data_IF_056865313475
#
_entry.id   IF_056865313475
#
_cell.length_a   1.000
_cell.length_b   1.000
_cell.length_c   1.000
_cell.angle_alpha   90.00
_cell.angle_beta   90.00
_cell.angle_gamma   90.00
#
_symmetry.space_group_name_H-M   'P 1'
#
loop_
_entity.id
_entity.type
_entity.pdbx_description
1 polymer ?
#
# COMPACT_ATOMS: atom_id res chain seq x y z
N UNK A 1 -7.51 -28.28 3.46
CA UNK A 1 -7.03 -27.80 5.18
C UNK A 1 -6.57 -26.58 5.07
N UNK A 2 -6.29 -25.58 5.60
CA UNK A 2 -5.27 -24.61 6.02
C UNK A 2 -4.45 -25.10 6.71
N UNK A 3 -3.03 -24.87 6.16
CA UNK A 3 -2.24 -25.39 7.10
C UNK A 3 -2.58 -23.90 8.51
N UNK A 4 -1.57 -24.47 10.28
CA UNK A 4 -1.48 -24.02 10.94
C UNK A 4 -0.72 -22.90 10.58
N UNK A 5 0.03 -22.78 9.98
CA UNK A 5 1.32 -22.25 9.86
C UNK A 5 0.42 -20.81 9.08
N UNK A 6 -0.13 -21.13 8.12
CA UNK A 6 -1.27 -19.66 7.40
C UNK A 6 -2.27 -19.04 8.43
N UNK A 7 -2.55 -20.03 9.14
CA UNK A 7 -3.59 -19.28 10.32
C UNK A 7 -3.21 -18.55 10.82
N UNK A 8 -1.35 -18.76 11.34
CA UNK A 8 -0.75 -17.81 12.30
C UNK A 8 -0.19 -16.45 11.41
N UNK A 9 -0.22 -16.20 10.46
CA UNK A 9 -0.04 -15.63 9.32
C UNK A 9 -1.01 -14.53 9.68
N UNK A 10 -2.25 -14.91 9.27
CA UNK A 10 -3.39 -14.31 8.99
C UNK A 10 -4.05 -13.60 9.87
N UNK A 11 -3.41 -14.18 11.21
CA UNK A 11 -3.64 -13.48 12.48
C UNK A 11 -2.99 -12.49 12.61
N UNK A 12 -1.57 -12.51 12.38
CA UNK A 12 -0.47 -11.29 12.41
C UNK A 12 -0.67 -10.32 11.30
N UNK A 13 -1.37 -10.64 10.23
CA UNK A 13 -1.55 -9.59 9.15
C UNK A 13 -2.93 -9.09 9.67
N UNK A 14 -3.85 -9.20 10.21
CA UNK A 14 -4.99 -8.58 11.02
C UNK A 14 -4.69 -8.03 11.85
N UNK A 15 -4.02 -8.30 12.39
CA UNK A 15 -3.27 -7.27 13.76
C UNK A 15 -2.53 -6.21 13.77
N UNK A 16 -1.56 -6.31 12.31
CA UNK A 16 -0.44 -5.04 11.61
C UNK A 16 -1.76 -4.29 10.80
N UNK A 17 -2.44 -4.74 10.32
CA UNK A 17 -3.86 -3.74 9.47
C UNK A 17 -4.67 -3.08 10.49
N UNK A 18 -5.22 -3.57 11.56
CA UNK A 18 -6.05 -3.20 13.05
C UNK A 18 -4.56 -2.21 13.55
N UNK A 19 -3.72 -2.57 14.10
CA UNK A 19 -2.77 -1.71 14.98
C UNK A 19 -2.13 -0.54 13.85
N UNK A 20 -2.33 -0.85 12.92
CA UNK A 20 -1.15 0.30 12.34
C UNK A 20 -2.71 1.52 11.44
N UNK A 21 -3.77 0.59 11.24
CA UNK A 21 -5.12 2.10 11.05
C UNK A 21 -4.96 1.34 9.64
N UNK A 22 -4.26 0.56 9.19
CA UNK A 22 -4.16 1.10 7.03
C UNK A 22 -5.08 0.84 6.21
N UNK A 23 -6.25 0.89 7.00
CA UNK A 23 -8.09 1.06 6.04
C UNK A 23 -8.05 1.96 5.59
N UNK A 24 -7.40 3.08 6.66
CA UNK A 24 -7.53 4.62 6.94
C UNK A 24 -6.90 5.46 5.88
N UNK A 25 -5.47 4.78 5.80
CA UNK A 25 -4.06 5.44 5.58
C UNK A 25 -4.49 6.15 3.96
N UNK A 26 -5.35 5.90 2.83
CA UNK A 26 -5.33 6.51 1.93
C UNK A 26 -7.07 6.26 1.37
N UNK A 27 -7.13 7.58 0.77
CA UNK A 27 -8.11 7.83 0.01
C UNK A 27 -9.10 6.65 -1.25
N UNK A 28 -10.17 6.42 -1.23
CA UNK A 28 -10.82 5.56 -1.66
C UNK A 28 -10.73 5.27 -2.58
N UNK A 29 -10.38 6.64 -4.09
CA UNK A 29 -10.03 6.07 -5.15
C UNK A 29 -8.66 5.81 -5.44
N UNK A 30 -7.68 5.98 -4.55
CA UNK A 30 -6.08 5.29 -4.64
C UNK A 30 -5.72 4.05 -4.23
N UNK A 31 -7.09 3.44 -3.22
CA UNK A 31 -7.35 2.42 -3.07
C UNK A 31 -7.80 1.32 -4.10
N UNK A 32 -8.82 2.02 -5.18
CA UNK A 32 -9.05 1.01 -6.10
C UNK A 32 -8.16 1.19 -7.05
N UNK A 33 -7.69 2.15 -7.53
CA UNK A 33 -6.53 1.89 -8.54
C UNK A 33 -5.38 0.59 -8.02
N UNK A 34 -5.16 0.88 -6.44
CA UNK A 34 -3.81 0.25 -6.29
C UNK A 34 -4.43 -1.15 -6.06
N UNK A 35 -5.36 -1.58 -6.02
CA UNK A 35 -6.41 -2.90 -6.08
C UNK A 35 -6.50 -3.72 -7.62
N UNK A 36 -6.81 -2.64 -8.33
CA UNK A 36 -6.63 -2.95 -9.94
C UNK A 36 -5.95 -3.33 -10.30
N UNK A 37 -4.79 -2.52 -9.87
CA UNK A 37 -3.44 -2.78 -10.95
C UNK A 37 -2.83 -4.08 -10.17
N UNK A 38 -3.19 -4.64 -9.01
CA UNK A 38 -2.58 -5.76 -8.56
C UNK A 38 -3.66 -6.87 -9.11
N UNK A 39 -4.59 -6.64 -8.67
CA UNK A 39 -5.40 -7.71 -8.75
C UNK A 39 -6.36 -8.11 -10.29
N UNK A 40 -6.54 -7.23 -11.24
CA UNK A 40 -7.01 -6.97 -12.16
C UNK A 40 -5.96 -6.25 -13.25
N UNK A 41 -6.64 -5.71 -14.12
CA UNK A 41 -5.79 -4.64 -15.46
C UNK A 41 -5.85 -3.47 -14.84
N UNK A 42 -4.84 -2.50 -14.30
CA UNK A 42 -4.93 -1.20 -13.98
C UNK A 42 -3.59 -0.46 -13.42
N UNK A 43 -3.71 0.58 -13.44
CA UNK A 43 -2.23 1.76 -13.43
C UNK A 43 -2.56 2.42 -12.49
N UNK A 44 -1.53 2.54 -11.20
CA UNK A 44 -1.49 3.60 -10.11
C UNK A 44 -0.78 5.03 -10.91
N UNK A 45 -1.77 5.84 -10.53
CA UNK A 45 -1.57 7.31 -10.76
C UNK A 45 -0.15 7.90 -9.62
N UNK A 46 0.89 8.70 -10.35
CA UNK A 46 1.81 9.38 -9.35
C UNK A 46 1.26 9.68 -8.11
N UNK A 47 -0.07 10.61 -7.87
CA UNK A 47 -0.89 10.82 -6.99
C UNK A 47 -1.35 9.99 -5.80
N UNK A 48 -1.63 8.66 -6.88
CA UNK A 48 -1.89 7.25 -5.49
C UNK A 48 -0.93 6.91 -5.39
N UNK A 49 0.68 6.96 -6.05
CA UNK A 49 1.75 6.47 -5.39
C UNK A 49 2.32 7.43 -4.25
N UNK A 50 1.87 8.63 -4.21
CA UNK A 50 2.32 9.32 -2.88
C UNK A 50 1.82 8.64 -1.36
N UNK A 51 0.11 8.45 -1.55
CA UNK A 51 -0.43 7.99 -0.50
C UNK A 51 0.10 6.59 -0.38
N UNK A 52 0.36 6.04 -1.58
CA UNK A 52 0.96 4.83 -0.98
C UNK A 52 2.14 4.48 -0.61
N UNK A 53 3.06 5.30 -0.47
CA UNK A 53 3.98 5.03 -0.19
C UNK A 53 4.09 5.88 1.21
N UNK A 54 3.59 6.75 1.43
CA UNK A 54 2.99 7.07 3.40
C UNK A 54 2.30 5.98 4.14
N UNK A 55 1.54 5.38 3.14
CA UNK A 55 0.62 4.23 4.03
C UNK A 55 1.90 3.25 4.56
N UNK A 56 2.79 3.52 4.13
CA UNK A 56 3.83 2.19 4.30
C UNK A 56 4.02 0.83 4.00
N UNK A 57 5.04 -0.20 3.56
CA UNK A 57 5.03 -1.41 3.22
C UNK A 57 4.44 -2.34 3.81
N UNK A 58 4.28 -2.51 5.53
CA UNK A 58 3.67 -2.80 6.22
C UNK A 58 1.58 -2.82 5.99
N UNK A 59 1.35 -1.39 5.51
CA UNK A 59 0.30 -1.69 5.59
C UNK A 59 0.09 -2.34 3.83
N UNK A 60 0.83 -1.88 2.80
CA UNK A 60 0.44 -2.04 1.28
C UNK A 60 0.44 -3.45 1.38
N UNK A 61 1.37 -4.53 2.07
CA UNK A 61 1.53 -6.32 2.12
C UNK A 61 0.31 -6.91 2.77
N UNK A 62 -0.09 -6.23 3.99
CA UNK A 62 -0.46 -6.45 4.49
C UNK A 62 -2.04 -6.80 4.36
N UNK A 63 -2.52 -5.61 3.60
CA UNK A 63 -3.86 -5.71 3.00
C UNK A 63 -3.97 -6.38 1.74
N UNK A 64 -2.62 -6.46 0.68
CA UNK A 64 -2.52 -7.58 -0.39
C UNK A 64 -3.20 -8.74 -0.02
N UNK A 65 -1.90 -9.24 0.63
CA UNK A 65 -2.42 -10.64 1.49
C UNK A 65 -3.61 -11.05 2.28
N UNK A 66 -3.99 -10.17 2.82
CA UNK A 66 -5.23 -10.22 3.47
C UNK A 66 -6.19 -10.66 2.43
N UNK A 67 -6.60 -9.70 1.35
CA UNK A 67 -7.43 -9.77 0.20
C UNK A 67 -6.69 -10.87 -0.72
N UNK A 68 -5.53 -11.12 -1.28
CA UNK A 68 -5.49 -12.74 -1.56
C UNK A 68 -5.87 -13.91 -1.10
N UNK A 69 -6.02 -13.63 0.36
CA UNK A 69 -6.44 -15.24 0.99
C UNK A 69 -8.19 -14.87 1.12
N UNK A 70 -8.70 -14.04 1.39
CA UNK A 70 -10.16 -13.70 1.62
C UNK A 70 -11.34 -13.34 -0.09
N UNK A 71 -10.28 -12.59 -0.45
CA UNK A 71 -11.03 -12.58 -1.96
C UNK A 71 -10.77 -13.71 -3.02
N UNK A 72 -9.36 -13.74 -3.49
CA UNK A 72 -8.89 -14.24 -4.43
C UNK A 72 -7.53 -15.36 -4.27
N UNK A 73 -8.75 -16.34 -3.46
CA UNK A 73 -7.65 -17.77 -3.11
C UNK A 73 -7.68 -18.61 -4.58
N UNK A 74 -6.68 -18.08 -5.32
CA UNK A 74 -6.08 -18.91 -6.70
C UNK A 74 -4.85 -18.93 -6.76
N UNK A 75 -4.68 -19.83 -7.79
CA UNK A 75 -3.27 -20.74 -7.65
C UNK A 75 -2.34 -19.35 -8.86
N UNK A 76 -3.00 -18.05 -9.29
CA UNK A 76 -1.73 -17.18 -9.74
C UNK A 76 -1.79 -16.34 -7.94
N UNK A 77 -1.58 -16.91 -6.98
CA UNK A 77 -0.81 -16.15 -5.49
C UNK A 77 0.85 -15.58 -5.84
N UNK A 78 1.21 -15.74 -6.79
CA UNK A 78 2.83 -15.73 -6.61
C UNK A 78 2.72 -14.61 -7.93
N UNK A 79 1.85 -14.70 -8.84
CA UNK A 79 1.75 -13.26 -9.80
C UNK A 79 0.99 -12.40 -9.20
N UNK A 80 0.11 -12.45 -8.16
CA UNK A 80 -0.55 -11.07 -7.19
C UNK A 80 0.71 -10.45 -6.79
N UNK A 81 1.44 -11.26 -6.03
CA UNK A 81 2.43 -10.90 -5.44
C UNK A 81 3.54 -10.05 -5.62
N UNK A 82 3.87 -10.63 -7.12
CA UNK A 82 4.79 -10.16 -7.81
C UNK A 82 4.35 -8.88 -8.14
N UNK A 83 2.92 -8.44 -8.63
CA UNK A 83 2.60 -7.45 -8.90
C UNK A 83 2.37 -5.96 -8.00
N UNK A 84 2.06 -6.92 -6.78
CA UNK A 84 2.27 -6.16 -5.76
C UNK A 84 3.20 -5.66 -5.27
N UNK A 85 4.54 -6.09 -5.16
CA UNK A 85 5.93 -5.81 -4.83
C UNK A 85 6.02 -4.48 -6.40
N UNK A 86 5.87 -4.77 -7.40
CA UNK A 86 6.43 -4.08 -8.87
C UNK A 86 5.44 -2.77 -8.35
N UNK A 87 4.31 -2.75 -7.93
CA UNK A 87 3.68 -1.39 -7.60
C UNK A 87 4.32 -0.70 -6.30
N UNK A 88 4.97 -1.21 -5.60
CA UNK A 88 5.14 -1.06 -4.17
C UNK A 88 6.45 0.01 -4.62
N UNK A 89 7.30 -0.92 -5.40
CA UNK A 89 8.33 -0.36 -6.07
C UNK A 89 8.32 0.96 -6.61
N UNK A 90 7.65 0.86 -7.65
CA UNK A 90 7.30 2.07 -8.71
C UNK A 90 7.08 3.41 -7.58
N UNK A 91 5.97 2.89 -6.77
CA UNK A 91 5.42 4.31 -6.30
C UNK A 91 6.61 4.70 -4.91
N UNK A 92 7.54 3.67 -4.51
CA UNK A 92 8.23 4.12 -3.60
C UNK A 92 9.64 4.47 -4.43
N UNK A 93 10.26 4.64 -5.83
CA UNK A 93 10.84 5.28 -6.01
C UNK A 93 10.04 6.50 -6.62
N UNK A 94 8.87 6.66 -7.07
CA UNK A 94 8.25 8.34 -6.91
C UNK A 94 8.51 8.67 -6.02
N UNK A 95 8.06 8.77 -5.16
CA UNK A 95 8.30 9.27 -3.86
C UNK A 95 9.65 10.16 -3.17
N UNK A 96 10.50 8.60 -3.38
CA UNK A 96 11.67 9.20 -3.24
C UNK A 96 12.36 10.48 -4.20
N UNK A 97 12.29 10.41 -5.22
CA UNK A 97 12.43 11.43 -6.07
C UNK A 97 11.89 12.52 -5.80
N UNK A 98 10.93 13.05 -4.77
CA UNK A 98 10.38 14.50 -4.52
C UNK A 98 10.66 14.52 -2.87
N UNK A 99 11.40 13.33 -2.22
CA UNK A 99 12.44 13.38 -1.03
C UNK A 99 13.44 14.28 -0.58
N UNK A 100 14.50 14.82 -1.76
CA UNK A 100 14.71 15.76 -1.92
C UNK A 100 14.36 17.22 -2.24
N UNK A 101 12.91 17.53 -2.44
CA UNK A 101 12.30 18.93 -1.78
C UNK A 101 11.33 19.22 -1.44
N UNK A 102 11.40 18.07 -0.02
CA UNK A 102 10.71 18.73 1.05
C UNK A 102 11.36 18.84 2.26
N UNK A 103 12.13 19.36 2.51
CA UNK A 103 13.03 20.12 2.98
C UNK A 103 13.33 22.17 3.19
N UNK A 104 12.83 21.95 2.08
CA UNK A 104 12.53 23.51 1.90
C UNK A 104 11.38 24.25 2.08
N UNK A 105 10.16 23.36 2.89
CA UNK A 105 8.97 24.04 2.72
C UNK A 105 8.78 23.92 4.16
N UNK A 106 9.60 24.22 5.12
CA UNK A 106 9.96 24.60 6.44
C UNK A 106 10.59 26.20 7.02
N UNK A 107 9.64 26.81 6.51
CA UNK A 107 9.37 28.56 7.65
C UNK A 107 10.29 29.67 7.38
N UNK A 108 9.73 30.79 7.41
CA UNK A 108 8.47 31.02 7.62
C UNK A 108 8.64 32.38 6.87
N UNK A 109 7.00 32.99 6.91
CA UNK A 109 7.09 34.23 6.32
C UNK A 109 5.64 35.05 7.33
N UNK A 110 5.75 36.68 7.82
CA UNK A 110 5.31 36.82 9.01
C UNK A 110 3.92 37.57 8.67
N UNK A 111 2.84 37.12 9.06
CA UNK A 111 1.95 37.78 9.14
C UNK A 111 1.86 39.57 9.15
N UNK A 112 2.05 40.18 9.10
CA UNK A 112 1.68 42.04 9.49
C UNK A 112 0.70 42.04 9.74
N UNK A 113 0.46 42.91 11.43
CA UNK A 113 -1.15 43.09 11.71
C UNK A 113 -0.69 44.35 13.16
#
# INVERSE_FOLDING_TARGET
MVSGAVMARDDAENYLIKKLGCESKMHVKCVKQVFSSIFEVGTVTDSCCYELAKSGPLCHFALAYRTLQTEFKTSNASKILVKSTHVWSRCLALSSQFGGELTSMSSPSPAYG
#
